data_IF_730365963964
#
_entry.id   IF_730365963964
#
_cell.length_a   1.000
_cell.length_b   1.000
_cell.length_c   1.000
_cell.angle_alpha   90.00
_cell.angle_beta   90.00
_cell.angle_gamma   90.00
#
_symmetry.space_group_name_H-M   'P 1'
#
loop_
_entity.id
_entity.type
_entity.pdbx_description
1 polymer ?
#
# COMPACT_ATOMS: atom_id res chain seq x y z
N UNK A 1 -23.87 -22.17 9.16
CA UNK A 1 -23.43 -20.93 8.10
C UNK A 1 -22.46 -21.26 8.23
N UNK A 2 -21.34 -21.68 7.82
CA UNK A 2 -19.82 -22.07 7.69
C UNK A 2 -19.21 -20.36 6.92
N UNK A 3 -18.25 -19.73 8.62
CA UNK A 3 -17.57 -18.91 7.69
C UNK A 3 -16.35 -19.84 7.92
N UNK A 4 -15.87 -19.93 6.34
CA UNK A 4 -14.42 -20.75 5.56
C UNK A 4 -13.32 -19.57 5.68
N UNK A 5 -13.55 -18.12 5.53
CA UNK A 5 -12.36 -17.38 5.42
C UNK A 5 -11.70 -17.59 3.92
N UNK A 6 -10.29 -17.69 4.58
CA UNK A 6 -9.87 -18.07 2.92
C UNK A 6 -9.59 -19.32 2.58
N UNK A 7 -10.30 -20.56 3.33
CA UNK A 7 -10.41 -21.96 2.91
C UNK A 7 -11.35 -22.09 1.71
N UNK A 8 -12.76 -21.11 1.42
CA UNK A 8 -13.19 -20.81 0.72
C UNK A 8 -12.50 -21.01 -0.79
N UNK A 9 -10.96 -20.02 -0.92
CA UNK A 9 -10.80 -19.95 -1.99
C UNK A 9 -10.17 -21.72 -3.05
N UNK A 10 -10.46 -22.63 -1.86
CA UNK A 10 -10.11 -24.45 -2.42
C UNK A 10 -11.16 -25.00 -1.87
N UNK A 11 -12.22 -24.71 -2.05
CA UNK A 11 -13.30 -25.26 -1.67
C UNK A 11 -13.83 -26.13 -3.48
N UNK A 12 -14.17 -27.68 -3.24
CA UNK A 12 -14.31 -28.81 -4.09
C UNK A 12 -15.44 -29.05 -3.97
N UNK A 13 -16.19 -29.34 -3.15
CA UNK A 13 -17.86 -30.27 -2.93
C UNK A 13 -18.80 -29.24 -3.44
N UNK A 14 -18.77 -29.12 -4.64
CA UNK A 14 -19.91 -28.61 -5.64
C UNK A 14 -21.28 -29.12 -5.92
N UNK A 15 -21.24 -30.62 -5.84
CA UNK A 15 -22.50 -31.33 -6.41
C UNK A 15 -23.39 -31.23 -5.05
N UNK A 16 -23.47 -30.89 -4.19
CA UNK A 16 -24.63 -30.70 -3.63
C UNK A 16 -24.68 -29.19 -2.93
N UNK A 17 -24.68 -28.48 -3.62
CA UNK A 17 -24.66 -26.76 -3.19
C UNK A 17 -26.25 -26.51 -4.14
N UNK A 18 -26.86 -25.49 -3.12
CA UNK A 18 -27.93 -25.43 -3.51
C UNK A 18 -27.58 -23.93 -3.93
N UNK A 19 -28.49 -22.87 -4.85
CA UNK A 19 -28.37 -21.25 -5.31
C UNK A 19 -28.03 -20.39 -4.14
N UNK A 20 -28.66 -21.01 -3.18
CA UNK A 20 -28.39 -19.88 -1.84
C UNK A 20 -27.39 -20.02 -1.23
N UNK A 21 -26.65 -21.34 -0.77
CA UNK A 21 -25.23 -21.64 -0.54
C UNK A 21 -24.58 -21.22 -1.59
N UNK A 22 -24.56 -21.38 -2.69
CA UNK A 22 -23.33 -20.42 -3.73
C UNK A 22 -23.28 -19.27 -4.05
N UNK A 23 -24.90 -18.62 -3.77
CA UNK A 23 -24.20 -17.45 -3.07
C UNK A 23 -23.73 -16.97 -2.12
N UNK A 24 -24.16 -17.16 -1.27
CA UNK A 24 -22.87 -17.38 0.54
C UNK A 24 -21.95 -17.84 0.08
N UNK A 25 -21.53 -18.76 -0.61
CA UNK A 25 -19.72 -18.64 -0.92
C UNK A 25 -19.12 -17.85 -1.84
N UNK A 26 -19.89 -17.41 -2.94
CA UNK A 26 -19.18 -15.83 -3.80
C UNK A 26 -19.23 -14.88 -2.76
N UNK A 27 -19.91 -14.76 -2.00
CA UNK A 27 -19.76 -13.39 -1.23
C UNK A 27 -18.58 -13.73 -0.59
N UNK A 28 -18.41 -14.78 0.61
CA UNK A 28 -17.05 -15.29 1.19
C UNK A 28 -15.83 -14.95 0.44
N UNK A 29 -16.05 -15.36 -1.15
CA UNK A 29 -14.57 -15.73 -1.83
C UNK A 29 -13.74 -13.41 -2.59
N UNK A 30 -14.70 -13.22 -1.94
CA UNK A 30 -14.18 -11.57 -1.65
C UNK A 30 -12.51 -11.38 -1.64
N UNK A 31 -12.29 -12.22 -0.17
CA UNK A 31 -10.72 -12.28 -0.01
C UNK A 31 -9.82 -13.29 -0.62
N UNK A 32 -10.36 -13.90 -1.68
CA UNK A 32 -9.49 -14.71 -2.35
C UNK A 32 -8.79 -13.80 -3.75
N UNK A 33 -9.01 -12.66 -4.11
CA UNK A 33 -8.49 -12.16 -4.68
C UNK A 33 -6.86 -11.76 -4.19
N UNK A 34 -6.67 -11.63 -2.94
CA UNK A 34 -5.16 -11.80 -2.39
C UNK A 34 -4.57 -12.73 -2.29
N UNK A 35 -4.69 -14.33 -3.03
CA UNK A 35 -4.01 -14.93 -3.09
C UNK A 35 -3.12 -14.88 -4.42
N UNK A 36 -1.83 -14.98 -4.03
CA UNK A 36 -0.84 -14.81 -5.23
C UNK A 36 -0.51 -16.53 -6.25
N UNK A 37 -0.65 -16.77 -6.93
CA UNK A 37 -0.43 -18.28 -6.92
C UNK A 37 -1.64 -19.24 -7.61
N UNK A 38 -2.86 -18.95 -7.46
CA UNK A 38 -3.84 -19.49 -7.58
C UNK A 38 -5.09 -19.08 -8.01
N UNK A 39 -4.83 -17.78 -9.14
CA UNK A 39 -5.82 -17.16 -9.97
C UNK A 39 -6.72 -17.83 -10.77
N UNK A 40 -5.92 -19.09 -11.16
CA UNK A 40 -7.00 -19.70 -12.53
C UNK A 40 -7.91 -20.95 -11.90
N UNK A 41 -7.31 -21.83 -10.57
CA UNK A 41 -8.67 -22.42 -9.73
C UNK A 41 -9.47 -21.45 -8.90
N UNK A 42 -9.23 -20.24 -8.39
CA UNK A 42 -10.18 -19.23 -7.88
C UNK A 42 -11.34 -18.97 -8.96
N UNK A 43 -10.86 -18.70 -10.70
CA UNK A 43 -11.70 -17.83 -11.28
C UNK A 43 -12.62 -19.10 -11.96
N UNK A 44 -11.80 -20.01 -11.85
CA UNK A 44 -12.78 -21.89 -12.16
C UNK A 44 -13.60 -21.84 -10.79
N UNK A 45 -13.54 -21.93 -9.70
CA UNK A 45 -14.58 -22.03 -8.28
C UNK A 45 -15.81 -21.15 -8.80
N UNK A 46 -14.98 -19.60 -9.18
CA UNK A 46 -15.90 -18.32 -8.62
C UNK A 46 -17.41 -18.88 -10.04
N UNK A 47 -16.41 -19.37 -11.18
CA UNK A 47 -17.71 -19.38 -12.77
C UNK A 47 -18.50 -20.57 -12.43
N UNK A 48 -17.70 -21.55 -11.79
CA UNK A 48 -18.48 -23.17 -11.32
C UNK A 48 -19.75 -22.44 -10.10
N UNK A 49 -19.70 -22.13 -8.99
CA UNK A 49 -20.48 -21.41 -8.24
C UNK A 49 -21.54 -20.03 -8.93
N UNK A 50 -20.97 -19.40 -9.91
CA UNK A 50 -21.52 -18.45 -10.41
C UNK A 50 -23.05 -19.09 -11.20
N UNK A 51 -22.74 -20.03 -12.03
CA UNK A 51 -23.73 -20.86 -12.52
C UNK A 51 -24.86 -21.30 -11.86
N UNK A 52 -24.35 -21.93 -10.77
CA UNK A 52 -25.16 -22.97 -9.70
C UNK A 52 -26.39 -21.62 -8.73
N UNK A 53 -25.32 -20.43 -8.59
CA UNK A 53 -26.63 -19.41 -8.28
C UNK A 53 -27.28 -18.84 -9.09
N UNK A 54 -27.33 -18.93 -10.61
CA UNK A 54 -28.19 -18.16 -11.69
C UNK A 54 -29.03 -18.99 -12.25
N UNK A 55 -29.06 -20.20 -11.73
CA UNK A 55 -29.94 -21.27 -12.43
C UNK A 55 -31.30 -21.26 -12.38
N UNK A 56 -32.16 -20.22 -11.63
CA UNK A 56 -33.30 -19.87 -11.21
C UNK A 56 -33.77 -17.97 -11.15
N UNK A 57 -32.81 -17.09 -11.46
CA UNK A 57 -33.11 -16.49 -11.67
C UNK A 57 -32.47 -15.08 -12.73
N UNK A 58 -32.87 -14.23 -12.99
CA UNK A 58 -32.16 -13.06 -13.68
C UNK A 58 -31.23 -12.13 -13.56
N UNK A 59 -29.91 -11.91 -14.37
CA UNK A 59 -29.00 -11.07 -13.85
C UNK A 59 -29.18 -9.86 -13.88
N UNK A 60 -30.51 -9.15 -14.47
CA UNK A 60 -30.57 -7.76 -13.76
C UNK A 60 -31.56 -8.21 -12.57
N UNK A 61 -32.08 -8.99 -11.51
CA UNK A 61 -32.25 -8.96 -10.59
C UNK A 61 -31.18 -9.60 -9.16
N UNK A 62 -30.81 -10.44 -9.63
CA UNK A 62 -29.23 -10.75 -8.92
C UNK A 62 -28.14 -10.30 -8.72
N UNK A 63 -28.03 -8.68 -10.07
CA UNK A 63 -26.54 -8.15 -9.94
C UNK A 63 -26.22 -7.74 -8.56
N UNK A 64 -27.00 -7.35 -7.74
CA UNK A 64 -26.62 -6.76 -6.17
C UNK A 64 -26.20 -7.56 -5.31
N UNK A 65 -26.37 -9.05 -5.44
CA UNK A 65 -26.51 -10.47 -4.61
C UNK A 65 -25.20 -10.85 -4.60
N UNK A 66 -24.53 -10.81 -6.35
CA UNK A 66 -23.88 -11.27 -6.83
C UNK A 66 -22.37 -11.18 -6.00
N UNK A 67 -22.12 -9.73 -5.25
CA UNK A 67 -20.99 -9.30 -5.06
C UNK A 67 -19.37 -9.47 -5.82
N UNK A 68 -18.31 -10.10 -5.38
CA UNK A 68 -16.87 -10.11 -6.21
C UNK A 68 -17.19 -11.33 -7.54
N UNK A 69 -18.41 -11.85 -7.47
CA UNK A 69 -18.01 -12.96 -8.62
C UNK A 69 -18.84 -12.30 -9.93
N UNK A 70 -19.31 -10.93 -10.03
CA UNK A 70 -19.89 -10.10 -10.71
C UNK A 70 -18.46 -9.90 -11.84
N UNK A 71 -17.14 -10.28 -11.35
CA UNK A 71 -15.78 -9.61 -12.27
C UNK A 71 -15.92 -11.01 -13.14
N UNK A 72 -16.47 -11.83 -12.98
CA UNK A 72 -16.15 -13.01 -13.34
C UNK A 72 -17.98 -12.70 -14.63
N UNK A 73 -18.48 -12.08 -15.18
CA UNK A 73 -19.14 -12.04 -15.80
C UNK A 73 -18.77 -11.39 -17.08
N UNK A 74 -18.84 -11.90 -18.62
CA UNK A 74 -18.54 -11.92 -19.70
C UNK A 74 -19.34 -10.74 -19.94
N UNK A 75 -18.31 -10.31 -21.44
CA UNK A 75 -18.53 -9.03 -21.67
C UNK A 75 -20.33 -8.50 -22.55
N UNK A 76 -20.59 -10.26 -23.25
CA UNK A 76 -22.18 -10.08 -23.39
C UNK A 76 -23.27 -10.17 -22.20
N UNK A 77 -22.93 -10.53 -21.11
CA UNK A 77 -23.55 -10.85 -19.74
C UNK A 77 -23.97 -9.31 -19.77
N UNK A 78 -22.53 -8.16 -19.31
CA UNK A 78 -22.42 -7.34 -18.96
C UNK A 78 -23.77 -6.49 -19.70
N UNK A 79 -23.22 -5.96 -21.23
CA UNK A 79 -23.83 -5.60 -22.13
C UNK A 79 -25.34 -5.60 -22.24
N UNK A 80 -25.41 -6.77 -21.56
CA UNK A 80 -27.23 -7.27 -21.67
C UNK A 80 -27.85 -6.83 -20.47
N UNK A 81 -27.38 -6.12 -19.52
CA UNK A 81 -27.94 -5.37 -18.23
C UNK A 81 -28.58 -3.93 -18.95
N UNK A 82 -29.67 -4.02 -17.89
CA UNK A 82 -30.03 -2.70 -18.12
C UNK A 82 -29.63 -1.75 -16.70
N UNK A 83 -30.00 -0.55 -17.46
CA UNK A 83 -29.05 0.56 -17.09
C UNK A 83 -29.71 0.83 -15.48
N UNK A 84 -31.36 0.05 -14.79
CA UNK A 84 -31.92 0.33 -14.06
C UNK A 84 -31.61 -0.88 -12.69
N UNK A 85 -30.75 -1.91 -13.25
CA UNK A 85 -30.22 -2.99 -12.73
C UNK A 85 -29.10 -2.31 -12.41
N UNK A 86 -28.35 -1.80 -13.16
CA UNK A 86 -26.53 -1.42 -12.61
C UNK A 86 -27.00 -0.27 -11.63
N UNK A 87 -28.03 0.66 -11.72
CA UNK A 87 -28.05 1.60 -11.02
C UNK A 87 -28.71 1.13 -9.84
N UNK A 88 -29.57 0.20 -9.85
CA UNK A 88 -30.06 -0.52 -8.36
C UNK A 88 -28.98 -1.21 -7.79
N UNK A 89 -28.17 -1.56 -8.29
CA UNK A 89 -27.01 -2.22 -7.76
C UNK A 89 -25.34 -1.32 -7.16
N UNK A 90 -25.51 0.09 -7.88
CA UNK A 90 -24.27 0.63 -7.34
C UNK A 90 -23.38 0.53 -6.03
N UNK A 91 -24.35 0.19 -4.72
CA UNK A 91 -23.79 0.08 -3.75
C UNK A 91 -23.46 -1.05 -3.36
N UNK A 92 -23.32 -2.34 -4.44
CA UNK A 92 -22.84 -3.30 -4.01
C UNK A 92 -21.05 -3.42 -5.16
N UNK A 93 -21.88 -2.72 -6.38
CA UNK A 93 -20.70 -2.86 -7.65
C UNK A 93 -19.14 -2.10 -7.58
N UNK A 94 -19.44 -0.58 -6.41
CA UNK A 94 -18.45 0.37 -5.59
C UNK A 94 -17.59 -0.03 -4.93
N UNK A 95 -18.14 -1.17 -3.97
CA UNK A 95 -17.03 -2.42 -3.40
C UNK A 95 -16.30 -3.31 -3.81
N UNK A 96 -16.52 -3.71 -5.27
CA UNK A 96 -16.02 -4.73 -5.94
C UNK A 96 -14.92 -4.85 -6.33
N UNK A 97 -13.51 -5.04 -6.59
CA UNK A 97 -12.47 -5.06 -6.94
C UNK A 97 -11.97 -5.89 -8.26
N UNK A 98 -10.70 -5.71 -8.80
CA UNK A 98 -10.33 -6.73 -9.19
C UNK A 98 -11.09 -6.49 -11.27
N UNK A 99 -12.19 -5.40 -11.23
CA UNK A 99 -12.78 -5.44 -12.51
C UNK A 99 -11.65 -5.30 -13.53
N UNK A 100 -12.28 -5.96 -14.80
CA UNK A 100 -10.78 -5.23 -16.27
C UNK A 100 -11.66 -4.33 -17.05
N UNK A 101 -10.61 -3.57 -17.55
CA UNK A 101 -11.19 -2.29 -17.86
C UNK A 101 -12.25 -2.30 -18.81
N UNK A 102 -12.45 -3.12 -19.59
CA UNK A 102 -14.03 -2.97 -20.43
C UNK A 102 -14.92 -2.99 -19.64
N UNK A 103 -15.15 -3.75 -18.27
CA UNK A 103 -15.88 -4.07 -17.83
C UNK A 103 -16.50 -2.72 -17.17
N UNK A 104 -15.45 -1.96 -16.22
CA UNK A 104 -15.90 -0.76 -15.36
C UNK A 104 -16.19 0.29 -16.87
N UNK A 105 -16.12 0.11 -18.05
CA UNK A 105 -16.21 1.43 -19.49
C UNK A 105 -17.88 0.79 -18.94
N UNK A 106 -18.40 -0.21 -19.87
CA UNK A 106 -19.86 -0.90 -19.68
C UNK A 106 -20.54 -0.61 -18.63
N UNK A 107 -20.55 -0.68 -17.32
CA UNK A 107 -20.81 -0.72 -16.08
C UNK A 107 -21.44 0.97 -15.82
N UNK A 108 -20.05 1.81 -16.04
CA UNK A 108 -20.04 2.88 -15.93
C UNK A 108 -20.86 3.97 -16.85
N UNK A 109 -20.89 3.54 -18.29
CA UNK A 109 -21.36 3.72 -19.12
C UNK A 109 -23.11 3.55 -18.70
N UNK A 110 -23.70 2.24 -18.55
CA UNK A 110 -24.95 2.05 -17.88
C UNK A 110 -25.22 2.93 -16.70
N UNK A 111 -24.86 3.12 -15.96
CA UNK A 111 -25.45 3.78 -14.60
C UNK A 111 -25.09 5.37 -15.16
N UNK A 112 -24.54 5.63 -15.79
CA UNK A 112 -24.13 7.24 -16.50
C UNK A 112 -25.90 7.28 -17.29
N UNK A 113 -26.12 6.31 -18.26
CA UNK A 113 -27.18 6.52 -18.96
C UNK A 113 -28.51 6.67 -18.22
N UNK A 114 -28.67 6.27 -16.85
CA UNK A 114 -29.80 6.48 -16.29
C UNK A 114 -29.82 7.89 -15.38
N UNK A 115 -28.38 8.47 -15.39
CA UNK A 115 -28.19 9.32 -14.63
C UNK A 115 -28.35 10.84 -15.18
N UNK A 116 -28.27 10.53 -16.28
CA UNK A 116 -28.03 11.45 -17.82
C UNK A 116 -27.23 12.95 -17.38
N UNK A 117 -26.83 13.19 -16.11
CA UNK A 117 -26.24 14.24 -16.18
C UNK A 117 -24.69 13.79 -14.86
N UNK A 118 -23.53 14.15 -15.42
CA UNK A 118 -22.24 13.78 -14.62
C UNK A 118 -22.31 14.67 -13.35
N UNK A 119 -23.05 14.33 -12.55
CA UNK A 119 -23.18 15.20 -10.45
C UNK A 119 -21.95 14.66 -10.03
N UNK A 120 -21.48 16.10 -8.87
CA UNK A 120 -21.48 15.29 -7.72
C UNK A 120 -21.74 14.18 -6.67
N UNK A 121 -23.01 13.99 -6.56
CA UNK A 121 -23.74 12.93 -6.21
C UNK A 121 -23.44 11.51 -6.51
N UNK A 122 -23.52 11.55 -8.32
CA UNK A 122 -23.54 10.53 -9.20
C UNK A 122 -22.38 9.61 -8.86
N UNK A 123 -20.88 10.66 -8.98
CA UNK A 123 -19.77 10.49 -8.87
C UNK A 123 -19.50 9.88 -8.01
N UNK A 124 -20.29 10.44 -6.50
CA UNK A 124 -19.84 9.89 -5.35
C UNK A 124 -20.50 8.50 -4.50
N UNK A 125 -21.07 7.96 -5.65
CA UNK A 125 -21.71 6.59 -5.39
C UNK A 125 -20.80 5.45 -6.77
N UNK A 126 -19.76 6.04 -7.58
CA UNK A 126 -19.56 5.09 -8.23
C UNK A 126 -18.29 4.47 -7.69
N UNK A 127 -17.66 4.59 -6.53
CA UNK A 127 -16.23 3.68 -6.00
C UNK A 127 -15.51 3.57 -7.23
N UNK A 128 -15.14 2.09 -7.53
CA UNK A 128 -14.16 1.89 -8.40
C UNK A 128 -14.72 1.99 -9.58
N UNK A 129 -15.80 1.93 -10.10
CA UNK A 129 -16.51 2.28 -11.27
C UNK A 129 -16.13 3.51 -11.75
N UNK A 130 -15.31 4.66 -10.93
CA UNK A 130 -15.11 5.65 -11.93
C UNK A 130 -14.20 5.91 -12.83
N UNK A 131 -13.56 4.92 -12.73
CA UNK A 131 -12.39 4.74 -13.72
C UNK A 131 -12.70 4.45 -15.05
N UNK A 132 -14.67 4.10 -15.55
CA UNK A 132 -15.15 3.89 -16.72
C UNK A 132 -15.80 5.15 -17.37
N UNK A 133 -15.34 6.33 -16.64
CA UNK A 133 -15.98 7.74 -16.73
C UNK A 133 -15.35 8.42 -17.78
N UNK A 134 -15.33 8.76 -19.38
CA UNK A 134 -15.15 9.71 -20.11
C UNK A 134 -13.95 10.81 -19.72
N UNK A 135 -13.04 10.99 -20.23
CA UNK A 135 -12.58 12.20 -19.56
C UNK A 135 -13.59 13.47 -20.44
N UNK A 136 -13.91 13.31 -21.34
CA UNK A 136 -14.57 14.12 -21.67
C UNK A 136 -16.32 14.33 -21.00
N UNK A 137 -16.75 13.59 -20.28
CA UNK A 137 -17.67 13.57 -18.92
C UNK A 137 -17.04 14.70 -17.57
N UNK A 138 -15.65 13.87 -17.28
CA UNK A 138 -15.09 14.84 -16.38
C UNK A 138 -14.49 16.68 -16.65
N UNK A 139 -14.43 16.64 -17.99
CA UNK A 139 -14.38 18.12 -18.43
C UNK A 139 -15.82 19.06 -18.60
N UNK A 140 -16.69 18.58 -18.57
CA UNK A 140 -17.68 18.99 -18.86
C UNK A 140 -18.18 19.14 -17.25
N UNK A 141 -17.77 18.64 -16.34
CA UNK A 141 -18.27 18.75 -14.74
C UNK A 141 -18.20 20.20 -14.67
N UNK A 142 -19.32 20.45 -13.45
CA UNK A 142 -18.55 22.04 -13.03
C UNK A 142 -17.69 21.81 -11.96
N UNK A 143 -16.66 22.91 -12.10
CA UNK A 143 -16.06 22.77 -11.17
C UNK A 143 -16.17 22.62 -9.84
N UNK A 144 -17.08 23.30 -8.82
CA UNK A 144 -17.47 23.15 -7.69
C UNK A 144 -17.98 21.71 -7.69
N UNK A 145 -18.52 20.84 -7.81
CA UNK A 145 -18.41 20.00 -8.47
C UNK A 145 -17.55 18.55 -8.29
N UNK A 146 -16.54 19.19 -8.97
CA UNK A 146 -15.04 18.31 -9.23
C UNK A 146 -14.43 18.36 -7.74
N UNK A 147 -14.47 19.82 -7.49
CA UNK A 147 -13.63 20.29 -6.02
C UNK A 147 -14.38 19.48 -4.37
N UNK A 148 -15.63 19.23 -4.63
CA UNK A 148 -16.36 18.58 -3.68
C UNK A 148 -16.02 16.82 -3.71
N UNK A 149 -15.57 16.37 -5.04
CA UNK A 149 -15.65 15.00 -5.68
C UNK A 149 -13.92 14.86 -5.09
N UNK A 150 -13.37 15.75 -4.97
CA UNK A 150 -11.70 15.62 -4.88
C UNK A 150 -11.78 15.90 -3.27
N UNK A 151 -12.81 16.60 -2.30
CA UNK A 151 -12.50 16.49 -1.10
C UNK A 151 -13.25 15.21 -0.44
N UNK A 152 -14.32 14.46 -1.22
CA UNK A 152 -14.60 13.76 -0.45
C UNK A 152 -14.08 12.08 -0.50
N UNK A 153 -14.78 11.18 -0.28
CA UNK A 153 -14.08 9.85 0.33
C UNK A 153 -13.85 9.15 -1.16
N UNK A 154 -14.48 9.51 -2.37
CA UNK A 154 -13.92 9.12 -3.92
C UNK A 154 -13.00 9.57 -3.67
N UNK A 155 -11.91 10.39 -3.72
CA UNK A 155 -10.74 11.01 -4.03
C UNK A 155 -9.88 9.55 -4.21
N UNK A 156 -9.96 8.66 -2.89
CA UNK A 156 -9.22 7.32 -3.30
C UNK A 156 -9.48 6.93 -4.26
N UNK A 157 -10.18 6.68 -5.39
CA UNK A 157 -10.08 6.11 -6.49
C UNK A 157 -9.72 7.28 -7.76
N UNK A 158 -9.78 8.49 -7.35
CA UNK A 158 -9.11 9.61 -8.41
C UNK A 158 -7.32 8.77 -8.79
N UNK A 159 -6.91 8.18 -7.96
CA UNK A 159 -5.79 7.64 -8.31
C UNK A 159 -5.42 6.30 -9.32
N UNK A 160 -6.68 5.35 -9.68
CA UNK A 160 -7.02 4.71 -10.05
C UNK A 160 -7.41 5.08 -12.06
N UNK A 161 -7.69 6.56 -11.69
CA UNK A 161 -7.55 7.01 -13.06
C UNK A 161 -6.94 7.13 -14.30
N UNK A 162 -7.12 6.65 -15.66
CA UNK A 162 -6.15 6.87 -16.59
C UNK A 162 -5.86 8.66 -16.77
N UNK A 163 -4.50 8.81 -16.75
CA UNK A 163 -3.64 9.56 -17.05
C UNK A 163 -4.59 10.72 -18.05
N UNK A 164 -5.52 10.70 -19.11
CA UNK A 164 -5.98 11.21 -19.62
C UNK A 164 -7.67 12.12 -18.83
N UNK A 165 -7.81 11.23 -17.77
CA UNK A 165 -8.79 11.81 -17.35
C UNK A 165 -8.63 12.26 -16.14
N UNK A 166 -7.48 12.46 -14.96
CA UNK A 166 -6.73 12.85 -14.10
C UNK A 166 -6.52 14.51 -14.91
N UNK A 167 -5.69 14.55 -16.02
CA UNK A 167 -5.65 15.55 -16.94
C UNK A 167 -6.69 16.10 -17.06
N UNK A 168 -7.82 15.52 -17.68
CA UNK A 168 -9.01 16.45 -17.86
C UNK A 168 -9.66 17.16 -16.44
N UNK A 169 -9.51 16.26 -15.18
CA UNK A 169 -10.08 16.95 -13.82
C UNK A 169 -9.17 17.80 -13.59
N UNK A 170 -7.25 17.95 -13.83
CA UNK A 170 -6.84 19.22 -13.29
C UNK A 170 -7.16 19.90 -14.35
N UNK A 171 -7.30 20.39 -15.90
CA UNK A 171 -7.34 21.07 -16.59
C UNK A 171 -8.82 22.19 -16.05
N UNK A 172 -9.91 21.50 -15.22
CA UNK A 172 -11.02 21.97 -14.62
C UNK A 172 -10.54 22.69 -13.49
N UNK A 173 -9.76 21.92 -12.90
CA UNK A 173 -9.52 22.88 -11.74
C UNK A 173 -8.65 23.74 -11.80
N UNK A 174 -7.68 23.86 -12.91
CA UNK A 174 -6.41 25.07 -13.03
C UNK A 174 -7.54 25.92 -13.88
N UNK A 175 -8.62 26.05 -14.72
CA UNK A 175 -9.36 26.74 -15.40
C UNK A 175 -9.88 27.95 -13.94
N UNK A 176 -9.26 29.35 -14.73
CA UNK A 176 -9.21 30.56 -13.91
C UNK A 176 -10.86 30.94 -14.01
N UNK A 177 -11.38 31.02 -13.07
CA UNK A 177 -12.71 31.33 -12.46
C UNK A 177 -12.37 32.12 -11.24
N UNK A 178 -12.86 33.43 -11.55
CA UNK A 178 -12.39 35.08 -10.96
C UNK A 178 -12.42 34.81 -9.23
N UNK A 179 -12.02 33.94 -8.12
CA UNK A 179 -12.35 33.91 -6.54
C UNK A 179 -12.13 32.96 -6.05
N UNK A 180 -11.21 31.50 -6.40
CA UNK A 180 -10.65 31.31 -5.63
C UNK A 180 -9.52 30.66 -6.56
N UNK A 181 -8.27 29.98 -5.54
CA UNK A 181 -6.96 29.14 -6.03
C UNK A 181 -7.53 27.74 -6.29
N UNK A 182 -8.03 27.13 -7.37
CA UNK A 182 -8.51 25.82 -7.60
C UNK A 182 -7.32 24.39 -7.42
N UNK A 183 -6.09 25.15 -7.35
CA UNK A 183 -5.16 24.12 -6.98
C UNK A 183 -4.71 23.74 -5.40
N UNK A 184 -5.55 24.54 -5.02
CA UNK A 184 -5.08 24.60 -2.87
C UNK A 184 -5.62 23.62 -2.98
N UNK A 185 -7.23 23.69 -3.90
CA UNK A 185 -8.33 22.90 -3.13
C UNK A 185 -8.23 21.08 -2.98
N UNK A 186 -7.09 20.92 -4.27
CA UNK A 186 -6.61 19.54 -4.45
C UNK A 186 -5.84 18.60 -3.18
N UNK A 187 -6.42 17.64 -2.83
CA UNK A 187 -6.01 16.95 -1.57
C UNK A 187 -4.79 16.34 -1.87
N UNK A 188 -4.08 15.41 -0.85
CA UNK A 188 -3.75 13.82 -0.63
C UNK A 188 -3.01 13.76 -1.81
N UNK A 189 -2.84 12.23 -2.46
CA UNK A 189 -2.27 11.66 -3.26
C UNK A 189 -2.25 12.43 -4.91
N UNK A 190 -3.65 12.39 -5.02
CA UNK A 190 -3.79 13.67 -6.91
C UNK A 190 -2.80 14.94 -6.83
N UNK A 191 -2.31 15.53 -5.65
CA UNK A 191 -1.84 16.82 -5.81
C UNK A 191 -0.03 16.39 -6.61
N UNK A 192 0.26 15.07 -6.46
CA UNK A 192 1.62 15.14 -7.10
C UNK A 192 1.34 15.30 -8.48
N UNK A 193 -0.03 15.07 -9.19
CA UNK A 193 0.08 15.15 -10.32
C UNK A 193 -0.30 16.94 -11.15
N UNK A 194 -0.01 17.88 -10.20
CA UNK A 194 0.08 18.93 -10.44
C UNK A 194 1.23 19.66 -11.39
N UNK A 195 1.04 20.32 -12.27
CA UNK A 195 2.48 20.50 -13.26
C UNK A 195 3.26 21.42 -12.29
N UNK A 196 4.46 21.58 -12.50
CA UNK A 196 5.07 22.66 -11.95
C UNK A 196 4.63 24.12 -12.47
N UNK A 197 4.34 24.47 -13.78
CA UNK A 197 3.74 25.67 -14.57
C UNK A 197 2.71 25.83 -14.06
N UNK A 198 1.96 25.02 -13.59
CA UNK A 198 0.59 25.44 -12.71
C UNK A 198 0.75 25.95 -11.12
N UNK A 199 1.96 25.12 -10.71
CA UNK A 199 2.32 25.64 -9.14
C UNK A 199 2.82 26.62 -9.10
N UNK A 200 3.53 27.24 -10.05
CA UNK A 200 4.12 28.54 -10.33
C UNK A 200 3.18 29.85 -10.64
N UNK A 201 1.92 29.38 -11.31
CA UNK A 201 1.14 30.68 -11.68
C UNK A 201 0.07 30.89 -10.10
N UNK A 202 0.22 30.09 -9.11
CA UNK A 202 -1.40 29.98 -8.29
C UNK A 202 -0.39 30.79 -6.89
N UNK A 203 -0.81 31.89 -6.13
CA UNK A 203 -0.38 32.77 -5.08
C UNK A 203 -1.01 31.92 -4.07
N UNK A 204 -0.72 31.94 -2.69
CA UNK A 204 -0.78 30.90 -1.69
C UNK A 204 -0.80 30.38 -1.23
N UNK A 205 0.88 29.39 -1.77
CA UNK A 205 0.84 28.26 -1.01
C UNK A 205 1.52 28.63 0.36
N UNK A 206 1.80 28.33 1.38
CA UNK A 206 2.29 27.95 2.74
C UNK A 206 2.51 27.08 3.02
N UNK A 207 3.61 26.65 4.33
CA UNK A 207 3.51 25.51 4.97
C UNK A 207 2.17 25.04 5.21
N UNK A 208 1.39 25.49 5.93
CA UNK A 208 0.14 25.18 6.23
C UNK A 208 -1.07 23.89 5.27
N UNK A 209 -1.03 24.84 4.37
CA UNK A 209 -1.88 24.39 3.07
C UNK A 209 -0.87 23.02 2.71
N UNK A 210 0.43 23.23 2.25
CA UNK A 210 1.43 21.71 1.94
C UNK A 210 1.01 20.43 2.80
N UNK A 211 0.76 20.89 3.95
CA UNK A 211 0.34 19.40 4.81
C UNK A 211 0.12 18.43 4.54
N UNK A 212 -1.12 18.72 3.72
CA UNK A 212 -2.28 17.36 3.50
C UNK A 212 -2.01 17.06 2.08
N UNK A 213 -0.96 17.75 1.17
CA UNK A 213 -0.87 17.36 -0.21
C UNK A 213 0.51 16.57 -0.33
N UNK A 214 0.34 15.72 -0.79
CA UNK A 214 1.58 14.85 -1.58
C UNK A 214 2.20 15.41 -2.41
N UNK A 215 3.44 15.52 -2.01
CA UNK A 215 4.26 15.73 -3.04
C UNK A 215 5.41 15.16 -4.32
N UNK A 216 5.21 14.93 -5.36
CA UNK A 216 6.80 14.81 -6.34
C UNK A 216 7.68 15.62 -5.85
N UNK A 217 8.63 14.87 -6.01
CA UNK A 217 10.03 14.99 -5.52
C UNK A 217 10.48 16.53 -5.92
N UNK A 218 10.40 16.98 -7.62
CA UNK A 218 10.90 17.78 -8.09
C UNK A 218 9.59 18.92 -8.03
N UNK A 219 8.24 18.97 -7.56
CA UNK A 219 7.52 19.43 -6.66
C UNK A 219 7.60 20.02 -5.18
N UNK A 220 8.31 19.05 -4.78
CA UNK A 220 8.52 19.74 -3.22
C UNK A 220 10.12 20.53 -3.18
N UNK A 221 10.88 19.90 -4.37
CA UNK A 221 11.91 21.15 -4.58
C UNK A 221 11.57 22.53 -5.24
N UNK A 222 10.73 22.86 -5.84
CA UNK A 222 10.21 24.01 -6.37
C UNK A 222 9.49 24.97 -5.19
N UNK A 223 8.85 24.07 -4.42
CA UNK A 223 8.26 24.81 -3.29
C UNK A 223 8.90 24.87 -2.16
N UNK A 224 10.00 24.05 -1.93
CA UNK A 224 10.77 24.53 -0.66
C UNK A 224 11.65 25.54 -1.00
N UNK A 225 12.11 25.75 -2.30
CA UNK A 225 13.00 26.90 -2.56
C UNK A 225 12.18 27.96 -2.84
N UNK A 226 10.61 27.99 -3.09
CA UNK A 226 9.98 28.96 -3.36
C UNK A 226 9.50 30.12 -2.54
N UNK A 227 9.45 28.92 -0.77
CA UNK A 227 8.78 29.08 0.16
C UNK A 227 9.96 29.49 0.86
N UNK A 228 11.46 29.54 1.17
CA UNK A 228 12.67 29.23 1.74
C UNK A 228 12.47 31.01 1.41
N UNK A 229 12.59 31.40 -0.40
CA UNK A 229 13.12 32.93 0.07
C UNK A 229 11.43 33.59 0.36
N UNK A 230 10.51 33.51 0.30
CA UNK A 230 9.27 34.11 0.80
C UNK A 230 9.02 33.94 2.69
N UNK A 231 9.45 33.10 3.05
CA UNK A 231 9.19 32.88 4.43
C UNK A 231 9.99 33.15 5.14
N UNK A 232 11.02 32.76 5.18
CA UNK A 232 12.62 33.07 5.68
C UNK A 232 12.70 32.45 7.11
N UNK A 233 11.63 31.13 7.29
CA UNK A 233 11.62 30.19 8.32
C UNK A 233 11.67 28.68 7.56
N UNK A 234 12.74 28.32 7.63
CA UNK A 234 13.35 26.85 7.06
C UNK A 234 12.98 25.91 8.09
N UNK A 235 12.84 25.94 9.51
CA UNK A 235 11.80 25.08 10.55
C UNK A 235 10.43 24.88 10.03
N UNK A 236 10.06 25.65 9.81
CA UNK A 236 8.55 25.72 9.47
C UNK A 236 8.29 24.87 8.22
N UNK A 237 9.12 24.95 7.03
CA UNK A 237 9.49 24.16 6.09
C UNK A 237 9.74 22.81 6.23
N UNK A 238 10.70 22.53 7.17
CA UNK A 238 10.66 20.72 7.45
C UNK A 238 10.04 20.59 8.41
N UNK A 239 9.57 20.90 9.05
CA UNK A 239 8.13 20.68 9.56
C UNK A 239 7.12 20.43 8.81
N UNK A 240 6.95 21.09 8.22
CA UNK A 240 5.77 20.83 6.66
C UNK A 240 5.74 19.34 6.09
N UNK A 241 6.55 18.48 6.55
CA UNK A 241 6.74 16.93 6.07
C UNK A 241 7.30 16.55 4.29
N UNK A 242 6.07 16.89 3.82
CA UNK A 242 6.27 16.89 2.78
C UNK A 242 7.36 17.18 1.59
N UNK A 243 7.62 18.68 1.98
CA UNK A 243 8.85 19.39 1.66
C UNK A 243 10.34 19.07 2.04
N UNK A 244 10.25 18.32 2.70
CA UNK A 244 11.53 17.55 2.72
C UNK A 244 11.83 16.43 1.69
N UNK A 245 11.33 16.11 0.90
CA UNK A 245 11.88 15.51 0.04
C UNK A 245 12.40 16.47 -1.64
N UNK A 246 12.23 17.48 -1.48
CA UNK A 246 12.38 18.84 -1.90
C UNK A 246 13.94 19.52 -1.34
N UNK A 247 14.63 18.82 -0.12
CA UNK A 247 15.95 19.47 0.45
C UNK A 247 16.67 18.45 -0.28
N UNK A 248 17.57 19.68 -0.87
CA UNK A 248 19.04 18.92 -1.55
C UNK A 248 20.48 18.94 -0.56
N UNK A 249 21.32 18.23 -0.65
CA UNK A 249 22.75 18.23 0.26
C UNK A 249 23.56 19.48 0.01
N UNK A 250 22.75 20.11 -0.66
CA UNK A 250 23.79 21.60 -0.80
C UNK A 250 22.65 22.33 0.23
N UNK A 251 21.57 22.07 0.46
CA UNK A 251 20.59 22.71 1.83
C UNK A 251 21.06 22.27 2.94
N UNK A 252 21.33 21.17 2.89
CA UNK A 252 21.82 20.33 4.15
C UNK A 252 23.47 20.81 4.79
N UNK A 253 24.10 21.00 3.83
CA UNK A 253 25.49 21.37 3.71
C UNK A 253 25.46 22.93 4.50
N UNK A 254 24.37 23.50 3.62
CA UNK A 254 24.79 25.13 4.21
C UNK A 254 23.77 25.11 5.54
N UNK A 255 23.43 24.29 6.10
CA UNK A 255 22.73 24.70 7.70
C UNK A 255 23.93 24.86 8.70
N UNK A 256 23.64 25.47 9.39
CA UNK A 256 24.28 26.00 10.90
C UNK A 256 24.21 24.51 11.73
N UNK A 257 25.21 24.61 12.32
CA UNK A 257 25.39 23.34 13.50
C UNK A 257 24.11 23.02 14.25
N UNK A 258 24.15 24.56 14.91
CA UNK A 258 22.71 24.82 15.83
C UNK A 258 21.43 24.38 15.14
N UNK A 259 21.24 24.98 14.07
CA UNK A 259 20.30 24.94 13.25
C UNK A 259 19.82 22.77 13.19
N UNK A 260 20.85 22.60 12.56
CA UNK A 260 20.66 21.16 11.81
C UNK A 260 20.76 20.57 13.05
N UNK A 261 21.14 20.50 14.13
CA UNK A 261 20.60 19.85 15.09
C UNK A 261 19.64 20.01 15.87
N UNK A 262 19.36 21.24 15.92
CA UNK A 262 17.64 21.22 16.76
C UNK A 262 16.88 21.08 15.74
N UNK A 263 16.90 20.41 14.57
CA UNK A 263 15.70 20.28 13.79
C UNK A 263 15.73 19.05 13.05
N UNK A 264 16.93 18.06 13.45
CA UNK A 264 17.46 16.98 12.85
C UNK A 264 16.10 15.60 12.76
N UNK A 265 15.40 16.16 14.06
CA UNK A 265 14.18 15.27 14.51
C UNK A 265 12.88 15.40 12.76
N UNK A 266 12.96 16.60 12.46
CA UNK A 266 11.87 16.41 11.08
C UNK A 266 12.09 15.28 10.42
N UNK A 267 13.38 15.60 9.78
CA UNK A 267 14.17 14.50 8.33
C UNK A 267 13.57 13.55 9.34
N UNK A 268 14.37 12.83 10.61
CA UNK A 268 14.15 11.70 11.10
C UNK A 268 12.56 11.28 10.83
N UNK A 269 11.73 12.48 11.65
CA UNK A 269 9.90 11.93 11.35
C UNK A 269 9.39 11.47 10.02
N UNK A 270 10.12 12.10 9.05
CA UNK A 270 10.06 11.99 7.82
C UNK A 270 10.92 11.28 6.68
N UNK A 271 11.65 10.12 7.74
CA UNK A 271 12.43 9.13 6.71
C UNK A 271 12.24 8.72 5.78
N UNK A 272 11.25 8.06 5.89
CA UNK A 272 10.63 7.25 4.36
C UNK A 272 10.10 8.60 3.44
N UNK A 273 10.01 9.68 3.38
CA UNK A 273 10.09 10.41 2.34
C UNK A 273 11.49 10.80 1.47
N UNK A 274 12.40 10.56 2.26
CA UNK A 274 14.15 10.85 2.15
C UNK A 274 14.53 9.84 0.97
N UNK A 275 15.16 10.34 0.40
CA UNK A 275 16.20 9.39 -1.13
C UNK A 275 17.33 8.81 -0.14
N UNK A 276 18.10 7.91 -0.50
CA UNK A 276 19.04 7.27 0.14
C UNK A 276 20.09 8.52 -0.18
N UNK A 277 20.56 9.19 -1.01
CA UNK A 277 21.31 10.21 -1.70
C UNK A 277 21.38 11.50 -0.60
N UNK A 278 19.70 11.81 -0.13
CA UNK A 278 19.68 12.43 0.77
C UNK A 278 20.22 12.14 2.19
N UNK A 279 20.17 10.63 2.99
CA UNK A 279 20.18 10.10 4.03
C UNK A 279 21.48 9.85 4.31
N UNK A 280 22.39 9.59 2.80
CA UNK A 280 23.53 10.14 2.65
C UNK A 280 24.81 11.28 3.29
N UNK A 281 23.71 12.19 2.98
CA UNK A 281 23.97 13.51 3.07
C UNK A 281 23.95 13.94 4.77
N UNK A 282 22.68 13.86 4.79
CA UNK A 282 22.26 14.47 6.29
C UNK A 282 23.59 13.00 7.38
N UNK A 283 23.79 11.85 6.93
CA UNK A 283 24.49 11.03 7.73
C UNK A 283 25.98 11.77 8.09
N UNK A 284 26.64 12.61 6.40
CA UNK A 284 27.65 13.16 6.43
C UNK A 284 27.84 14.01 7.39
N UNK A 285 26.92 15.53 7.06
CA UNK A 285 26.67 16.58 8.15
C UNK A 285 26.93 16.53 9.40
N UNK A 286 25.49 15.08 9.85
CA UNK A 286 25.67 14.64 11.08
C UNK A 286 27.18 13.68 11.81
N UNK A 287 27.73 13.41 11.00
CA UNK A 287 29.27 12.91 11.61
C UNK A 287 30.28 14.10 11.63
N UNK A 288 29.79 14.54 10.79
CA UNK A 288 31.09 16.52 10.35
C UNK A 288 30.73 17.12 12.33
N UNK A 289 29.30 17.66 12.11
CA UNK A 289 28.83 18.24 13.37
C UNK A 289 28.66 17.68 14.73
N UNK A 290 28.68 16.36 14.40
CA UNK A 290 28.47 15.63 15.85
C UNK A 290 28.40 13.86 15.88
N UNK A 291 29.35 13.61 15.90
CA UNK A 291 30.06 12.05 16.06
C UNK A 291 29.33 11.53 17.17
N UNK A 292 29.20 11.54 18.18
CA UNK A 292 29.03 11.16 19.63
C UNK A 292 27.81 11.31 19.92
N UNK A 293 26.96 12.19 19.25
CA UNK A 293 25.11 12.39 18.96
C UNK A 293 24.86 11.43 18.08
N UNK A 294 25.49 11.09 16.83
CA UNK A 294 24.94 10.61 15.65
C UNK A 294 23.81 9.35 16.08
N UNK A 295 22.52 9.40 15.40
CA UNK A 295 21.95 8.65 15.67
C UNK A 295 22.40 7.26 14.49
N UNK A 296 22.79 5.94 15.63
CA UNK A 296 23.50 4.88 14.96
C UNK A 296 22.94 4.58 13.18
N UNK A 297 21.40 4.15 13.02
CA UNK A 297 20.74 4.08 12.09
C UNK A 297 21.91 5.00 10.58
N UNK A 298 22.36 6.15 10.97
CA UNK A 298 22.72 6.67 9.82
C UNK A 298 24.14 6.47 9.41
N UNK A 299 24.85 5.80 10.36
CA UNK A 299 26.54 4.84 10.03
C UNK A 299 25.55 3.71 8.85
N UNK A 300 24.85 3.69 8.64
CA UNK A 300 24.36 2.52 7.57
C UNK A 300 24.44 3.06 6.51
N UNK A 301 24.17 4.32 6.15
CA UNK A 301 24.52 4.95 5.15
C UNK A 301 25.84 5.73 4.74
N UNK A 302 26.94 5.73 5.71
CA UNK A 302 28.06 5.85 5.64
C UNK A 302 28.93 5.10 4.71
N UNK A 303 30.51 5.01 4.43
CA UNK A 303 31.22 3.91 4.01
C UNK A 303 30.99 2.18 4.78
N UNK A 304 31.53 1.33 4.36
CA UNK A 304 31.26 0.18 5.48
C UNK A 304 32.27 0.22 6.73
N UNK A 305 33.45 0.62 6.55
CA UNK A 305 34.70 0.62 8.11
C UNK A 305 33.60 1.51 9.32
N UNK A 306 32.62 2.61 8.72
CA UNK A 306 32.40 3.26 10.26
C UNK A 306 31.30 2.45 10.62
N UNK A 307 30.65 1.29 9.97
CA UNK A 307 29.97 -0.21 10.77
C UNK A 307 30.83 -0.83 11.51
N UNK A 308 32.32 -1.47 10.88
CA UNK A 308 32.72 -1.93 11.82
C UNK A 308 33.24 -1.49 13.01
N UNK A 309 33.51 0.18 13.19
CA UNK A 309 33.28 0.42 14.36
C UNK A 309 32.57 0.67 15.50
N UNK A 310 31.49 0.16 15.55
CA UNK A 310 29.93 0.37 15.72
C UNK A 310 30.65 -0.77 17.37
N UNK A 311 30.61 -0.36 18.69
CA UNK A 311 31.26 -1.44 19.63
C UNK A 311 29.64 -2.06 20.12
N UNK A 312 30.30 -3.34 20.99
CA UNK A 312 28.86 -4.29 21.69
C UNK A 312 28.28 -3.19 22.27
N UNK A 313 28.33 -2.26 23.04
CA UNK A 313 27.68 -1.59 23.73
C UNK A 313 26.24 -0.89 23.14
N UNK A 314 26.74 -0.68 21.92
CA UNK A 314 25.73 0.29 20.72
C UNK A 314 24.83 -0.95 19.62
N UNK A 315 25.24 -2.09 20.03
CA UNK A 315 24.29 -2.92 19.14
C UNK A 315 22.89 -2.79 19.32
N UNK A 316 22.42 -2.73 20.76
CA UNK A 316 21.26 -2.39 20.59
C UNK A 316 20.29 -1.39 20.19
N UNK A 317 20.84 0.14 20.58
CA UNK A 317 20.59 1.11 19.88
C UNK A 317 20.49 1.06 18.11
N UNK A 318 21.54 0.39 17.79
CA UNK A 318 21.95 0.51 16.48
C UNK A 318 20.65 -0.40 15.87
N UNK A 319 20.34 -1.37 16.04
CA UNK A 319 19.49 -2.58 15.95
C UNK A 319 17.82 -1.96 15.49
N UNK A 320 17.54 -1.37 17.44
CA UNK A 320 16.40 -0.13 17.45
C UNK A 320 16.27 0.58 16.21
N UNK A 321 17.00 1.48 16.16
CA UNK A 321 17.14 2.81 14.99
C UNK A 321 17.48 1.76 13.79
N UNK A 322 17.88 1.33 13.07
CA UNK A 322 17.54 0.47 12.21
C UNK A 322 16.69 -0.39 11.48
N UNK A 323 16.06 -0.92 12.81
CA UNK A 323 14.44 -1.74 12.70
C UNK A 323 13.12 -1.07 12.69
N UNK A 324 13.56 0.34 12.68
CA UNK A 324 12.33 1.34 12.34
C UNK A 324 12.01 1.75 10.69
N UNK A 325 13.20 1.47 10.11
CA UNK A 325 13.24 1.86 8.86
C UNK A 325 13.32 0.36 8.22
N UNK A 326 13.01 0.78 6.94
CA UNK A 326 13.13 -0.25 5.34
C UNK A 326 14.71 -0.55 5.00
N UNK A 327 15.36 -1.68 5.03
CA UNK A 327 16.82 -1.19 4.75
C UNK A 327 17.12 -0.62 3.22
N UNK A 328 16.17 -1.32 2.44
CA UNK A 328 16.29 -0.74 0.96
C UNK A 328 16.10 0.46 1.05
N UNK A 329 14.97 1.43 1.65
CA UNK A 329 15.12 2.85 1.64
C UNK A 329 16.28 3.36 2.16
N UNK A 330 17.24 3.20 2.84
CA UNK A 330 18.01 3.41 3.15
C UNK A 330 19.83 2.80 2.51
N UNK A 331 19.76 2.22 2.07
CA UNK A 331 21.21 1.80 1.28
C UNK A 331 20.43 0.84 0.12
N UNK A 332 20.65 1.48 -1.23
CA UNK A 332 20.65 0.86 -2.29
C UNK A 332 21.56 -0.02 -3.12
N UNK A 333 23.32 0.18 -2.51
CA UNK A 333 24.22 -0.63 -3.01
C UNK A 333 24.25 -2.19 -1.90
N UNK A 334 24.10 -3.20 -3.30
CA UNK A 334 23.95 -4.53 -2.51
C UNK A 334 25.35 -5.12 -2.02
N UNK A 335 26.35 -4.74 -1.89
CA UNK A 335 27.47 -4.86 -0.92
C UNK A 335 27.71 -4.64 0.15
N UNK A 336 26.97 -2.77 0.13
CA UNK A 336 26.86 -2.52 1.62
C UNK A 336 25.71 -3.21 2.12
N UNK A 337 24.91 -3.49 1.72
CA UNK A 337 23.36 -4.07 2.41
C UNK A 337 24.12 -5.10 2.96
N UNK A 338 24.85 -5.83 2.54
CA UNK A 338 25.61 -7.14 2.68
C UNK A 338 26.78 -6.97 4.67
N UNK A 339 27.06 -5.37 3.65
CA UNK A 339 27.69 -5.38 5.23
C UNK A 339 26.78 -4.87 6.55
N UNK A 340 25.97 -4.02 5.86
CA UNK A 340 25.18 -3.80 6.90
C UNK A 340 24.40 -5.24 8.21
N UNK A 341 23.95 -5.92 7.14
CA UNK A 341 23.07 -7.17 7.58
C UNK A 341 24.41 -7.69 8.05
N UNK A 342 25.72 -7.54 8.31
CA UNK A 342 26.87 -8.71 8.90
C UNK A 342 26.61 -8.31 9.66
N UNK A 343 26.75 -6.87 10.57
CA UNK A 343 27.15 -6.07 11.45
C UNK A 343 26.18 -6.16 12.16
N UNK A 344 24.46 -6.39 11.79
CA UNK A 344 23.42 -6.68 12.14
C UNK A 344 23.36 -8.41 12.60
N UNK A 345 23.73 -9.23 11.96
CA UNK A 345 24.08 -10.54 12.81
C UNK A 345 24.97 -10.86 14.04
N UNK A 346 26.66 -10.24 13.67
CA UNK A 346 27.13 -10.33 14.94
C UNK A 346 26.70 -9.09 15.96
N UNK A 347 25.75 -8.57 16.24
CA UNK A 347 25.02 -7.84 17.23
C UNK A 347 23.93 -8.60 18.06
N UNK A 348 23.72 -9.70 16.88
CA UNK A 348 22.57 -10.70 17.50
C UNK A 348 23.34 -11.86 17.74
N UNK A 349 24.81 -12.28 17.90
CA UNK A 349 25.19 -13.17 17.68
C UNK A 349 24.81 -14.79 17.03
N UNK A 350 24.60 -14.34 15.48
CA UNK A 350 23.18 -14.95 15.19
C UNK A 350 22.10 -15.95 15.70
N UNK A 351 21.53 -15.30 17.28
CA UNK A 351 20.55 -15.86 17.62
C UNK A 351 19.07 -14.57 17.64
N UNK A 352 17.72 -15.29 18.12
CA UNK A 352 17.16 -14.50 18.11
C UNK A 352 16.03 -15.01 19.25
N UNK A 353 16.57 -14.56 21.04
CA UNK A 353 16.55 -15.67 22.06
C UNK A 353 15.27 -15.43 22.40
N UNK A 354 14.76 -14.26 22.30
CA UNK A 354 13.17 -14.21 22.77
C UNK A 354 12.20 -12.46 22.30
N UNK A 355 11.13 -12.41 22.80
CA UNK A 355 10.33 -11.60 22.06
C UNK A 355 11.21 -10.01 22.19
N UNK A 356 11.82 -9.59 22.87
CA UNK A 356 12.36 -8.31 23.02
C UNK A 356 12.75 -8.15 22.08
N UNK A 357 14.10 -9.25 21.66
CA UNK A 357 14.99 -9.31 20.56
C UNK A 357 14.37 -9.00 18.83
N UNK A 358 13.14 -9.58 18.93
CA UNK A 358 12.17 -9.86 17.88
C UNK A 358 11.77 -8.22 17.74
N UNK A 359 11.14 -7.39 19.04
CA UNK A 359 11.06 -6.10 18.92
C UNK A 359 11.78 -5.14 18.42
N UNK A 360 13.21 -5.08 18.53
CA UNK A 360 14.41 -4.24 18.39
C UNK A 360 14.68 -4.25 16.96
N UNK A 361 14.44 -5.89 16.77
CA UNK A 361 14.90 -6.24 15.04
C UNK A 361 13.93 -5.68 14.30
N UNK A 362 12.50 -5.19 14.37
CA UNK A 362 11.59 -4.96 14.20
C UNK A 362 11.04 -5.09 12.11
N UNK A 363 11.61 -4.00 11.16
CA UNK A 363 11.68 -4.71 9.73
C UNK A 363 12.87 -4.99 9.73
N UNK A 364 13.81 -5.22 10.04
CA UNK A 364 15.52 -5.92 10.16
C UNK A 364 14.95 -7.71 10.25
N UNK A 365 13.93 -8.82 10.14
CA UNK A 365 13.29 -9.23 10.65
C UNK A 365 13.20 -9.81 8.92
N UNK A 366 12.70 -9.10 7.68
CA UNK A 366 12.49 -9.32 6.32
C UNK A 366 14.30 -9.75 6.03
N UNK A 367 15.05 -9.04 6.37
CA UNK A 367 16.22 -9.66 5.56
C UNK A 367 16.68 -10.34 6.51
N UNK A 368 16.15 -11.32 7.45
CA UNK A 368 17.12 -12.54 8.11
C UNK A 368 17.34 -13.42 7.09
N UNK A 369 18.97 -13.89 7.00
CA UNK A 369 19.17 -15.52 5.96
C UNK A 369 18.07 -15.92 6.89
N UNK A 370 17.86 -17.13 6.04
CA UNK A 370 17.15 -18.41 5.90
C UNK A 370 17.55 -19.19 6.82
N UNK A 371 18.80 -19.31 7.15
CA UNK A 371 19.49 -20.00 8.66
C UNK A 371 19.38 -19.39 9.51
N UNK A 372 18.77 -18.11 9.88
CA UNK A 372 18.41 -17.91 10.75
C UNK A 372 16.74 -18.11 11.80
N UNK A 373 16.31 -17.64 10.27
CA UNK A 373 14.81 -18.44 10.25
C UNK A 373 14.95 -19.55 10.94
N UNK A 374 15.22 -20.57 10.08
CA UNK A 374 15.50 -22.11 10.63
C UNK A 374 15.59 -22.40 11.67
N UNK A 375 17.03 -22.00 12.33
CA UNK A 375 17.54 -22.35 13.46
C UNK A 375 18.04 -21.33 14.76
N UNK A 376 18.21 -19.95 14.05
CA UNK A 376 18.63 -19.09 15.31
C UNK A 376 17.00 -18.36 15.64
N UNK A 377 15.99 -18.69 15.47
CA UNK A 377 14.85 -18.08 16.48
C UNK A 377 14.85 -19.35 17.21
N UNK A 378 14.58 -18.93 18.92
CA UNK A 378 14.25 -19.73 19.83
C UNK A 378 12.65 -19.90 19.71
N UNK A 379 12.03 -20.90 20.07
CA UNK A 379 10.55 -21.30 20.33
C UNK A 379 10.08 -20.09 21.41
N UNK A 380 11.08 -19.34 22.18
CA UNK A 380 9.77 -18.50 22.89
C UNK A 380 9.96 -17.23 21.69
N UNK A 381 10.77 -16.59 20.95
CA UNK A 381 10.74 -15.67 20.24
C UNK A 381 9.72 -16.22 18.80
N UNK A 382 10.03 -17.36 18.60
CA UNK A 382 9.18 -17.53 16.87
C UNK A 382 7.39 -17.09 16.97
N UNK A 383 7.00 -17.19 17.78
CA UNK A 383 5.61 -16.91 17.63
C UNK A 383 5.19 -15.30 16.90
N UNK A 384 6.31 -14.15 17.83
CA UNK A 384 6.79 -12.78 17.59
C UNK A 384 7.27 -12.85 16.33
N UNK A 385 8.46 -13.45 16.12
CA UNK A 385 8.94 -13.45 14.71
C UNK A 385 8.07 -13.71 13.51
N UNK A 386 7.36 -14.61 13.92
CA UNK A 386 5.89 -15.09 12.37
C UNK A 386 5.46 -14.21 12.62
N UNK A 387 4.76 -13.81 13.51
CA UNK A 387 3.49 -12.15 13.24
C UNK A 387 4.63 -11.04 12.32
N UNK A 388 5.88 -11.21 13.03
CA UNK A 388 6.83 -10.14 11.94
C UNK A 388 6.48 -9.95 10.82
N UNK A 389 7.06 -11.54 10.57
CA UNK A 389 8.00 -11.83 9.07
C UNK A 389 5.79 -11.94 8.07
N UNK A 390 5.12 -12.19 8.69
CA UNK A 390 3.88 -11.64 7.93
C UNK A 390 3.59 -10.54 7.07
N UNK A 391 4.22 -9.29 7.62
CA UNK A 391 4.16 -8.04 7.13
C UNK A 391 5.32 -7.59 6.29
N UNK A 392 5.91 -8.68 5.63
CA UNK A 392 7.39 -8.41 4.73
C UNK A 392 7.06 -8.58 3.71
N UNK A 393 6.92 -7.46 2.84
CA UNK A 393 6.63 -7.10 1.60
C UNK A 393 6.35 -8.05 0.00
N UNK A 394 8.04 -8.72 0.80
CA UNK A 394 8.13 -10.39 0.07
C UNK A 394 9.34 -10.85 0.70
N UNK A 395 9.16 -12.36 1.06
CA UNK A 395 10.32 -13.26 1.60
C UNK A 395 10.88 -13.77 0.17
N UNK A 396 12.81 -13.64 -0.06
CA UNK A 396 12.93 -14.63 -1.02
C UNK A 396 12.20 -16.40 -0.75
N UNK A 397 12.49 -16.90 -2.00
CA UNK A 397 12.23 -18.64 -1.93
C UNK A 397 12.42 -19.28 -1.03
N UNK A 398 14.32 -18.88 -0.62
CA UNK A 398 14.84 -19.73 0.91
C UNK A 398 14.45 -19.30 2.13
N UNK A 399 13.82 -18.29 2.24
CA UNK A 399 13.21 -17.63 3.46
C UNK A 399 11.65 -18.54 3.69
N UNK A 400 10.95 -18.37 2.43
CA UNK A 400 10.02 -18.89 2.34
C UNK A 400 10.00 -20.93 2.90
N UNK A 401 11.23 -21.26 2.25
CA UNK A 401 11.36 -22.76 2.48
C UNK A 401 11.80 -22.87 4.24
N UNK A 402 12.40 -21.90 4.50
CA UNK A 402 12.71 -21.73 5.97
C UNK A 402 11.33 -21.73 7.13
N UNK A 403 10.93 -20.76 6.69
CA UNK A 403 9.66 -20.64 7.02
C UNK A 403 8.76 -21.72 7.35
N UNK A 404 8.46 -22.08 6.25
CA UNK A 404 7.26 -23.56 5.64
C UNK A 404 8.43 -24.88 6.71
N UNK A 405 9.47 -24.83 6.84
CA UNK A 405 10.19 -25.95 7.55
C UNK A 405 9.42 -25.92 9.01
N UNK A 406 9.59 -24.35 9.60
CA UNK A 406 9.65 -24.57 10.91
C UNK A 406 7.63 -24.37 11.26
N UNK A 407 6.76 -23.89 10.16
CA UNK A 407 5.61 -24.11 10.66
C UNK A 407 5.33 -25.41 10.66
N UNK A 408 5.74 -26.70 9.96
CA UNK A 408 5.57 -27.89 9.74
C UNK A 408 6.04 -28.78 11.31
N UNK A 409 7.66 -28.27 11.27
CA UNK A 409 8.05 -28.60 12.64
C UNK A 409 7.10 -28.61 13.93
N UNK A 410 6.36 -27.06 13.88
CA UNK A 410 5.67 -26.93 15.22
C UNK A 410 4.13 -27.26 15.04
N UNK A 411 3.56 -27.23 13.96
CA UNK A 411 2.00 -27.62 14.13
C UNK A 411 1.68 -29.02 13.46
N UNK A 412 2.71 -30.02 12.82
CA UNK A 412 2.94 -31.11 11.73
C UNK A 412 2.36 -31.29 10.54
N UNK A 413 1.62 -31.49 10.03
CA UNK A 413 1.31 -31.58 8.90
C UNK A 413 -0.37 -31.06 8.37
N UNK A 414 -0.91 -30.33 7.37
CA UNK A 414 -1.77 -29.46 7.20
C UNK A 414 -2.82 -30.24 7.59
N UNK A 415 -3.27 -31.71 7.45
CA UNK A 415 -4.43 -32.41 8.06
C UNK A 415 -4.63 -32.48 9.36
N UNK A 416 -3.27 -32.15 9.93
CA UNK A 416 -3.65 -31.95 11.50
C UNK A 416 -4.23 -30.72 12.33
N UNK A 417 -4.78 -29.33 11.16
CA UNK A 417 -4.49 -28.23 11.75
C UNK A 417 -5.95 -28.08 12.32
N UNK A 418 -6.05 -27.35 13.08
CA UNK A 418 -7.22 -26.53 13.82
C UNK A 418 -7.90 -25.98 12.96
N UNK A 419 -9.26 -25.33 12.53
CA UNK A 419 -9.58 -24.07 12.11
C UNK A 419 -8.47 -22.74 12.55
N UNK A 420 -8.27 -22.51 14.01
CA UNK A 420 -7.68 -21.88 14.57
C UNK A 420 -6.36 -21.02 14.26
N UNK A 421 -5.47 -22.85 14.49
CA UNK A 421 -3.99 -22.68 13.33
C UNK A 421 -4.57 -22.04 12.26
N UNK A 422 -5.12 -22.67 11.03
CA UNK A 422 -5.51 -22.52 9.69
C UNK A 422 -5.30 -20.63 9.80
N UNK A 423 -6.03 -20.02 10.73
CA UNK A 423 -6.76 -18.80 10.75
C UNK A 423 -5.48 -18.06 11.05
N UNK A 424 -4.69 -18.26 11.94
CA UNK A 424 -3.39 -17.60 12.69
C UNK A 424 -2.65 -17.80 12.09
N UNK A 425 -2.26 -18.80 10.69
CA UNK A 425 -1.16 -18.80 9.66
C UNK A 425 -1.26 -17.98 8.61
N UNK A 426 -2.57 -17.48 8.27
CA UNK A 426 -3.14 -16.18 7.38
C UNK A 426 -2.61 -16.42 6.00
N UNK A 427 -1.41 -15.66 5.88
CA UNK A 427 -0.83 -15.54 4.09
C UNK A 427 -0.22 -16.44 4.18
N UNK A 428 0.68 -17.04 5.36
CA UNK A 428 1.45 -18.44 5.02
C UNK A 428 0.95 -19.97 4.86
N UNK A 429 -0.34 -19.49 4.65
CA UNK A 429 -1.33 -20.58 3.77
C UNK A 429 -0.55 -21.02 2.59
N UNK A 430 -0.24 -19.65 1.62
CA UNK A 430 0.43 -19.33 0.45
C UNK A 430 1.40 -20.23 0.00
N UNK A 431 2.45 -20.48 1.30
CA UNK A 431 3.55 -21.76 1.23
C UNK A 431 3.21 -23.18 1.10
N UNK A 432 1.97 -23.05 0.90
CA UNK A 432 1.46 -24.85 0.68
C UNK A 432 1.10 -25.39 -0.20
N UNK A 433 0.82 -26.03 -1.06
CA UNK A 433 0.32 -26.54 -2.26
C UNK A 433 -1.53 -26.24 -1.81
N UNK A 434 -2.28 -26.60 -3.14
CA UNK A 434 -3.87 -26.59 -2.68
C UNK A 434 -4.02 -27.92 -2.73
N UNK A 435 -3.33 -29.09 -2.83
CA UNK A 435 -3.55 -30.42 -2.60
C UNK A 435 -3.58 -30.81 -0.99
N UNK A 436 -2.43 -30.09 -0.36
CA UNK A 436 -2.40 -30.08 1.14
C UNK A 436 -3.16 -29.60 1.68
N UNK A 437 -3.73 -28.60 1.08
CA UNK A 437 -5.11 -27.13 1.72
C UNK A 437 -6.55 -27.95 1.79
N UNK A 438 -7.00 -28.37 0.57
CA UNK A 438 -7.70 -29.09 0.32
C UNK A 438 -8.51 -29.95 1.61
N UNK A 439 -8.31 -31.17 1.87
CA UNK A 439 -8.43 -31.60 3.34
C UNK A 439 -8.73 -30.95 4.22
N UNK A 440 -8.78 -29.47 4.70
CA UNK A 440 -9.30 -28.48 5.69
C UNK A 440 -10.17 -28.09 5.15
N UNK A 441 -10.22 -27.53 3.93
CA UNK A 441 -11.64 -26.62 3.46
C UNK A 441 -12.58 -27.44 3.16
N UNK A 442 -12.82 -28.57 3.48
CA UNK A 442 -14.16 -29.67 3.38
C UNK A 442 -14.45 -30.03 4.79
N UNK A 443 -13.73 -30.01 5.91
CA UNK A 443 -13.83 -30.05 7.35
C UNK A 443 -14.86 -28.97 7.85
#
# INVERSE_FOLDING_TARGET
MFRLGLLVCFYNDLELLDATVAQVLLYQMIKCSHLRGFQAGVQKLKAELLDIAMENQTLNETLGSLSDAVVGLTYSQLESLSPEAVHGAISTLNQVSGWAKSQVIILSAKYLAHEKVLSFYNVSQMGALLAGVSTQAFCSMKRKDISQVLRSAVSQYVSDLSPAQQQGILSKMVQAEDTAPGIVEIQGTFFKEVSLFDLRRQPGFNSTVLKDKELGRSQALFLYELLLKTTRRPEELLSAGQLVKGVTCSHIDAMSTDFFLAHFQDFQNNFALLSPYQVNCLAWKYWEVSRLSMPPFLLAALPAHYLASVPASQCVPFLISLGKSWLDSLVLDSHKKTSVLRKVQQCLDNSIADEYTVDIMGNLLCHLPAAIIDRGISPRAWATALHGLRDCPDLNPEQKAAVRLKLLGQYGLPQHWTAETTKDLGPFLVLFSGDELSSIATK
#
